data_IF_093634578643
#
_entry.id   IF_093634578643
#
_cell.length_a   1.000
_cell.length_b   1.000
_cell.length_c   1.000
_cell.angle_alpha   90.00
_cell.angle_beta   90.00
_cell.angle_gamma   90.00
#
_symmetry.space_group_name_H-M   'P 1'
#
loop_
_entity.id
_entity.type
_entity.pdbx_description
1 polymer ?
#
# COMPACT_ATOMS: atom_id res chain seq x y z
N UNK A 1 9.47 3.58 12.89
CA UNK A 1 9.81 4.87 12.28
C UNK A 1 9.19 5.30 11.30
N UNK A 2 8.08 4.96 10.65
CA UNK A 2 7.19 5.94 9.63
C UNK A 2 6.07 6.83 9.95
N UNK A 3 5.82 6.27 11.29
CA UNK A 3 4.64 7.19 12.16
C UNK A 3 5.25 8.45 12.23
N UNK A 4 6.77 8.93 13.22
CA UNK A 4 7.38 9.80 13.64
C UNK A 4 7.56 10.89 12.54
N UNK A 5 7.34 10.42 11.50
CA UNK A 5 7.73 11.18 10.04
C UNK A 5 6.67 12.64 9.89
N UNK A 6 5.01 11.97 10.24
CA UNK A 6 3.92 12.36 10.43
C UNK A 6 3.45 13.37 11.00
N UNK A 7 4.01 12.74 12.12
CA UNK A 7 3.85 13.26 13.83
C UNK A 7 5.01 14.04 13.47
N UNK A 8 6.00 14.26 13.55
CA UNK A 8 6.51 15.39 13.47
C UNK A 8 6.27 16.41 12.33
N UNK A 9 5.87 15.83 10.99
CA UNK A 9 5.17 17.13 10.27
C UNK A 9 4.07 17.90 10.54
N UNK A 10 2.88 17.32 11.72
CA UNK A 10 2.14 17.85 12.37
C UNK A 10 2.53 18.84 13.47
N UNK A 11 3.96 17.90 13.83
CA UNK A 11 4.14 18.72 15.55
C UNK A 11 4.85 20.13 14.96
N UNK A 12 5.88 19.89 14.33
CA UNK A 12 6.56 20.39 13.36
C UNK A 12 5.26 22.45 12.67
N UNK A 13 4.53 21.95 12.07
CA UNK A 13 3.40 23.32 11.74
C UNK A 13 2.59 23.55 13.17
N UNK A 14 2.57 22.94 14.13
CA UNK A 14 1.71 23.17 15.25
C UNK A 14 3.03 23.95 15.91
N UNK A 15 3.84 23.97 16.25
CA UNK A 15 5.28 25.09 17.02
C UNK A 15 6.68 25.47 16.23
N UNK A 16 6.07 26.83 16.06
CA UNK A 16 7.25 28.14 15.38
C UNK A 16 7.66 28.62 16.94
N UNK A 17 7.96 28.37 17.42
CA UNK A 17 9.53 29.27 17.43
C UNK A 17 10.97 28.78 17.89
N UNK A 18 12.01 28.72 17.55
CA UNK A 18 13.70 28.74 17.91
C UNK A 18 13.82 27.70 17.76
N UNK A 19 15.49 27.96 16.77
CA UNK A 19 16.46 27.26 16.76
C UNK A 19 17.13 26.07 17.83
N UNK A 20 17.58 24.85 17.13
CA UNK A 20 17.62 24.02 18.37
C UNK A 20 18.70 22.56 17.30
N UNK A 21 19.94 22.39 17.04
CA UNK A 21 20.06 21.46 16.25
C UNK A 21 20.09 20.26 17.24
N UNK A 22 19.93 19.29 16.71
CA UNK A 22 20.56 17.94 17.74
C UNK A 22 21.17 16.80 16.36
N UNK A 23 21.65 15.88 16.60
CA UNK A 23 22.79 14.93 15.53
C UNK A 23 22.38 13.82 15.76
N UNK A 24 22.38 13.32 14.37
CA UNK A 24 22.38 12.00 14.27
C UNK A 24 22.99 10.90 14.89
N UNK A 25 23.30 9.66 15.75
CA UNK A 25 23.74 9.18 15.71
C UNK A 25 22.97 7.60 15.32
N UNK A 26 24.28 7.21 14.09
CA UNK A 26 24.56 5.89 13.37
C UNK A 26 24.78 4.69 14.50
N UNK A 27 23.19 3.54 13.94
CA UNK A 27 24.05 2.55 14.46
C UNK A 27 23.77 1.49 13.77
N UNK A 28 25.24 1.15 13.04
CA UNK A 28 25.47 0.15 12.29
C UNK A 28 25.80 -1.51 12.71
N UNK A 29 24.55 -2.20 12.27
CA UNK A 29 24.43 -3.89 12.52
C UNK A 29 25.12 -4.63 11.26
N UNK A 30 26.52 -5.31 11.61
CA UNK A 30 26.74 -5.69 10.66
C UNK A 30 26.15 -7.40 10.37
N UNK A 31 25.44 -7.84 9.34
CA UNK A 31 25.05 -9.22 8.78
C UNK A 31 26.36 -10.48 9.47
N UNK A 32 25.10 -11.46 10.07
CA UNK A 32 26.01 -12.78 10.43
C UNK A 32 25.86 -13.62 9.18
N UNK A 33 27.16 -14.16 8.97
CA UNK A 33 26.91 -14.84 8.13
C UNK A 33 26.34 -16.59 8.35
N UNK A 34 25.30 -17.20 7.76
CA UNK A 34 25.46 -18.70 7.42
C UNK A 34 26.48 -19.35 6.47
N UNK A 35 27.32 -20.30 6.73
CA UNK A 35 27.21 -21.74 5.89
C UNK A 35 26.21 -22.40 6.02
N UNK A 36 25.77 -23.00 5.20
CA UNK A 36 26.47 -23.85 4.34
C UNK A 36 25.99 -25.41 4.62
N UNK A 37 25.70 -26.47 3.94
CA UNK A 37 25.38 -27.33 3.98
C UNK A 37 24.09 -28.21 2.71
N UNK A 38 24.58 -28.42 1.95
CA UNK A 38 24.37 -29.02 0.72
C UNK A 38 23.58 -30.51 0.44
N UNK A 39 22.92 -31.05 -0.13
CA UNK A 39 22.87 -32.70 -0.42
C UNK A 39 21.96 -32.44 -1.61
N UNK A 40 22.49 -33.00 -2.49
CA UNK A 40 21.73 -33.68 -3.85
C UNK A 40 21.01 -34.68 -3.60
N UNK A 41 19.43 -34.91 -4.63
CA UNK A 41 19.00 -35.73 -4.93
C UNK A 41 18.61 -35.16 -6.16
N UNK A 42 19.22 -35.89 -7.31
CA UNK A 42 18.03 -36.37 -8.75
C UNK A 42 17.48 -38.08 -8.89
N UNK A 43 16.49 -38.56 -9.27
CA UNK A 43 16.51 -39.14 -10.12
C UNK A 43 16.42 -38.56 -11.05
N UNK A 44 16.11 -39.95 -12.49
CA UNK A 44 16.07 -40.11 -14.09
C UNK A 44 14.77 -39.57 -14.30
N UNK A 45 14.99 -39.55 -15.83
CA UNK A 45 13.70 -39.91 -16.78
C UNK A 45 12.89 -40.83 -16.65
N UNK A 46 11.88 -40.84 -17.18
CA UNK A 46 11.38 -40.85 -18.84
C UNK A 46 9.96 -41.33 -19.40
N UNK A 47 9.82 -40.48 -20.22
CA UNK A 47 8.89 -40.76 -21.14
C UNK A 47 7.97 -40.12 -22.29
N UNK A 48 8.50 -39.80 -23.34
CA UNK A 48 7.83 -39.14 -24.56
C UNK A 48 6.18 -39.79 -25.10
N UNK A 49 5.20 -39.37 -24.80
CA UNK A 49 4.21 -39.55 -25.71
C UNK A 49 3.46 -38.38 -26.43
N UNK A 50 4.13 -38.76 -27.73
CA UNK A 50 3.59 -37.37 -28.67
C UNK A 50 2.00 -38.10 -29.35
N UNK A 51 1.08 -37.19 -29.63
CA UNK A 51 -0.13 -37.41 -30.49
C UNK A 51 -0.59 -35.86 -30.64
N UNK A 52 -0.74 -35.05 -31.93
CA UNK A 52 -0.56 -33.77 -32.43
C UNK A 52 -2.38 -34.07 -32.55
N UNK A 53 -3.26 -33.03 -32.08
CA UNK A 53 -4.37 -32.15 -32.73
C UNK A 53 -5.28 -31.49 -31.97
N UNK A 54 -5.22 -30.31 -32.81
CA UNK A 54 -6.51 -29.06 -32.64
C UNK A 54 -6.18 -28.43 -31.15
N UNK A 55 -5.55 -27.06 -31.17
CA UNK A 55 -5.53 -26.15 -30.87
C UNK A 55 -6.81 -25.44 -31.35
N UNK A 56 -8.09 -25.58 -30.84
CA UNK A 56 -8.82 -24.31 -31.13
C UNK A 56 -9.07 -23.29 -30.09
N UNK A 57 -8.61 -22.15 -30.87
CA UNK A 57 -8.67 -20.83 -29.84
C UNK A 57 -9.89 -20.78 -29.40
N UNK A 58 -10.11 -20.95 -28.10
CA UNK A 58 -11.03 -20.36 -27.27
C UNK A 58 -10.68 -19.49 -26.28
N UNK A 59 -10.95 -18.15 -27.28
CA UNK A 59 -10.46 -16.76 -26.91
C UNK A 59 -11.78 -16.06 -26.81
N UNK A 60 -12.21 -16.48 -25.61
CA UNK A 60 -13.17 -15.64 -24.70
C UNK A 60 -13.34 -14.27 -24.57
N UNK A 61 -14.29 -13.61 -25.12
CA UNK A 61 -13.97 -12.57 -25.62
C UNK A 61 -13.98 -11.71 -23.75
N UNK A 62 -12.93 -10.87 -22.91
CA UNK A 62 -12.74 -10.21 -22.26
C UNK A 62 -12.88 -8.75 -22.99
N UNK A 63 -13.76 -8.12 -22.90
CA UNK A 63 -13.67 -6.52 -22.99
C UNK A 63 -12.81 -6.11 -22.73
N UNK A 64 -10.93 -6.12 -23.32
CA UNK A 64 -9.87 -5.41 -23.44
C UNK A 64 -10.16 -4.04 -23.56
N UNK A 65 -10.47 -3.08 -22.20
CA UNK A 65 -10.05 -1.79 -22.15
C UNK A 65 -8.96 -1.17 -22.88
N UNK A 66 -9.03 -0.79 -23.85
CA UNK A 66 -7.86 -0.65 -24.63
C UNK A 66 -7.41 0.45 -23.52
N UNK A 67 -6.27 0.72 -23.02
CA UNK A 67 -5.53 1.94 -22.28
C UNK A 67 -5.11 2.99 -23.01
N UNK A 68 -5.68 4.11 -22.50
CA UNK A 68 -4.90 5.33 -22.73
C UNK A 68 -3.53 5.22 -23.05
N UNK A 69 -2.89 5.96 -23.48
CA UNK A 69 -1.30 6.09 -23.67
C UNK A 69 -1.05 6.29 -22.52
N UNK A 70 -1.65 7.28 -21.29
CA UNK A 70 -1.12 8.19 -20.09
C UNK A 70 -2.04 6.80 -19.01
N UNK A 71 -2.15 6.08 -18.94
CA UNK A 71 -2.44 4.99 -18.33
C UNK A 71 -1.71 3.80 -18.57
N UNK A 72 -1.08 3.83 -19.54
CA UNK A 72 0.22 2.85 -19.96
C UNK A 72 1.41 3.58 -19.56
N UNK A 73 1.68 4.57 -19.69
CA UNK A 73 3.32 5.51 -18.73
C UNK A 73 2.95 5.31 -17.64
N UNK A 74 1.70 5.32 -16.63
CA UNK A 74 1.03 5.02 -15.09
C UNK A 74 1.78 3.99 -14.38
N UNK A 75 1.03 3.02 -15.35
CA UNK A 75 1.69 1.57 -15.30
C UNK A 75 2.88 1.10 -15.04
N UNK A 76 3.68 1.53 -16.27
CA UNK A 76 4.84 1.13 -16.29
C UNK A 76 5.79 2.30 -15.00
N UNK A 77 5.28 3.51 -15.02
CA UNK A 77 5.76 4.03 -14.16
C UNK A 77 6.06 3.69 -12.64
N UNK A 78 4.82 3.08 -12.04
CA UNK A 78 4.29 1.93 -11.10
C UNK A 78 4.51 0.96 -10.35
N UNK A 79 5.64 0.68 -11.84
CA UNK A 79 6.34 -0.96 -11.42
C UNK A 79 7.59 -0.63 -11.57
N UNK A 80 8.34 0.74 -11.73
CA UNK A 80 9.87 1.00 -12.03
C UNK A 80 9.58 1.99 -10.23
N UNK A 81 8.94 2.37 -9.70
CA UNK A 81 8.88 2.85 -8.52
C UNK A 81 9.04 2.13 -7.67
N UNK A 82 7.27 0.96 -7.73
CA UNK A 82 7.96 -0.49 -6.68
C UNK A 82 8.99 -0.96 -6.81
N UNK A 83 9.95 -0.94 -7.80
CA UNK A 83 11.05 -2.12 -8.07
C UNK A 83 12.15 -1.03 -7.28
N UNK A 84 12.62 0.14 -7.95
CA UNK A 84 13.73 1.16 -7.65
C UNK A 84 13.55 2.13 -6.64
N UNK A 85 12.20 2.25 -6.29
CA UNK A 85 11.98 3.63 -5.59
C UNK A 85 11.83 5.19 -6.36
N UNK A 86 10.72 5.86 -5.89
CA UNK A 86 10.67 6.97 -6.59
C UNK A 86 12.09 7.92 -7.03
N UNK A 87 12.62 7.97 -6.26
CA UNK A 87 13.55 8.70 -6.59
C UNK A 87 14.95 8.76 -7.50
N UNK A 88 14.87 7.33 -7.84
CA UNK A 88 16.02 6.22 -8.37
C UNK A 88 15.35 6.32 -9.75
N UNK A 89 14.01 6.70 -10.25
CA UNK A 89 13.68 6.93 -11.61
C UNK A 89 13.37 7.98 -12.22
N UNK A 90 13.82 7.98 -13.49
CA UNK A 90 13.75 9.06 -13.85
C UNK A 90 13.09 8.79 -15.04
N UNK A 91 12.75 10.05 -16.05
CA UNK A 91 11.61 9.92 -17.49
C UNK A 91 12.35 9.30 -18.39
N UNK A 92 13.28 9.35 -18.89
CA UNK A 92 14.55 8.65 -19.70
C UNK A 92 14.39 7.22 -19.18
N UNK A 93 14.05 6.53 -17.88
CA UNK A 93 14.03 4.98 -17.60
C UNK A 93 12.35 4.71 -18.16
N UNK A 94 11.55 5.49 -17.77
CA UNK A 94 9.83 5.36 -18.04
C UNK A 94 10.31 4.71 -19.46
N UNK A 95 10.81 6.13 -20.57
CA UNK A 95 10.73 5.90 -21.83
C UNK A 95 10.97 4.98 -22.21
N UNK A 96 12.47 4.52 -21.77
CA UNK A 96 12.97 3.15 -21.97
C UNK A 96 12.14 2.26 -21.77
N UNK A 97 11.45 2.32 -20.72
CA UNK A 97 10.77 0.56 -20.25
C UNK A 97 9.85 0.46 -21.41
N UNK A 98 9.28 1.69 -21.84
CA UNK A 98 8.00 2.01 -23.10
C UNK A 98 8.64 1.70 -24.36
N UNK A 99 9.88 1.75 -24.58
CA UNK A 99 10.33 1.40 -25.95
C UNK A 99 10.42 2.80 -26.85
N UNK A 100 10.03 4.24 -26.39
CA UNK A 100 9.92 5.04 -27.23
C UNK A 100 10.47 6.36 -26.70
N UNK A 101 11.06 7.60 -27.10
CA UNK A 101 11.84 8.58 -26.87
C UNK A 101 11.23 9.18 -25.89
N UNK A 102 11.59 9.96 -25.21
CA UNK A 102 11.45 10.82 -23.64
C UNK A 102 10.23 12.10 -24.04
N UNK A 103 10.65 12.57 -25.34
CA UNK A 103 9.69 13.56 -25.46
C UNK A 103 8.50 12.89 -25.59
N UNK A 104 8.29 12.04 -26.23
CA UNK A 104 6.61 11.69 -26.36
C UNK A 104 5.93 11.00 -25.48
N UNK A 105 6.79 11.11 -23.74
CA UNK A 105 6.06 10.96 -22.58
C UNK A 105 5.22 12.50 -22.08
N UNK A 106 5.86 13.37 -22.68
CA UNK A 106 5.54 14.99 -21.97
C UNK A 106 4.44 15.23 -22.93
N UNK A 107 3.88 14.71 -24.07
CA UNK A 107 2.53 14.83 -25.09
C UNK A 107 1.40 14.51 -23.92
N UNK A 108 1.81 13.58 -22.88
CA UNK A 108 0.19 12.60 -21.77
C UNK A 108 0.58 13.22 -20.56
N UNK A 109 1.80 13.03 -19.97
CA UNK A 109 2.07 13.88 -18.89
C UNK A 109 2.70 14.78 -18.65
N UNK A 110 3.11 15.72 -17.38
CA UNK A 110 3.07 17.13 -16.98
C UNK A 110 5.01 16.83 -16.59
N UNK A 111 5.13 15.21 -15.91
CA UNK A 111 6.52 14.56 -15.80
C UNK A 111 5.77 13.83 -14.65
N UNK A 112 7.46 13.63 -13.90
CA UNK A 112 7.14 12.83 -12.97
C UNK A 112 6.42 12.92 -11.62
N UNK A 113 6.40 14.23 -11.32
CA UNK A 113 5.44 14.23 -10.02
C UNK A 113 4.00 14.37 -10.11
N UNK A 114 3.40 14.45 -11.62
CA UNK A 114 2.37 13.65 -11.51
C UNK A 114 2.22 12.23 -11.64
N UNK A 115 2.82 11.17 -12.29
CA UNK A 115 3.13 10.11 -12.15
C UNK A 115 2.69 9.92 -10.11
N UNK A 116 3.58 10.30 -10.04
CA UNK A 116 3.56 9.92 -8.01
C UNK A 116 2.18 10.42 -7.28
N UNK A 117 2.02 11.96 -7.68
CA UNK A 117 0.60 12.14 -7.17
C UNK A 117 -0.45 11.37 -7.47
N UNK A 118 -0.70 11.11 -9.02
CA UNK A 118 -1.76 10.12 -9.44
C UNK A 118 -1.90 8.76 -8.76
N UNK A 119 -0.91 8.16 -8.57
CA UNK A 119 -0.46 6.97 -8.10
C UNK A 119 -0.74 6.92 -6.39
N UNK A 120 -0.51 7.95 -5.81
CA UNK A 120 -0.81 8.55 -4.34
C UNK A 120 -2.13 8.61 -4.06
N UNK A 121 -2.04 9.56 -5.05
CA UNK A 121 -4.11 10.21 -4.53
C UNK A 121 -4.91 9.16 -5.23
N UNK A 122 -4.56 8.28 -6.40
CA UNK A 122 -5.48 7.09 -6.00
C UNK A 122 -5.90 6.38 -5.10
N UNK A 123 -4.42 5.97 -4.54
CA UNK A 123 -5.09 4.76 -3.46
C UNK A 123 -5.55 5.38 -2.15
N UNK A 124 -4.94 6.78 -2.18
CA UNK A 124 -5.75 7.40 -0.73
C UNK A 124 -7.10 7.99 -0.59
N UNK A 125 -7.80 8.10 -2.30
CA UNK A 125 -9.15 8.35 -2.62
C UNK A 125 -10.00 6.74 -1.83
N UNK A 126 -9.21 5.61 -2.44
CA UNK A 126 -10.16 5.11 -2.14
C UNK A 126 -10.21 4.46 -0.56
N UNK A 127 -9.31 4.95 -0.23
CA UNK A 127 -9.14 4.41 1.51
C UNK A 127 -10.18 5.80 2.13
N UNK A 128 -10.36 7.22 1.41
CA UNK A 128 -11.69 8.01 1.88
C UNK A 128 -12.81 7.41 1.60
N UNK A 129 -13.03 6.84 0.53
CA UNK A 129 -14.44 6.39 -0.55
C UNK A 129 -14.60 5.15 0.55
N UNK A 130 -13.81 4.48 0.83
CA UNK A 130 -14.15 2.81 1.91
C UNK A 130 -14.82 3.67 2.90
N UNK A 131 -13.66 4.51 4.01
CA UNK A 131 -14.32 5.09 5.09
C UNK A 131 -15.61 5.71 5.18
N UNK A 132 -15.80 6.83 4.18
CA UNK A 132 -17.41 7.51 4.16
C UNK A 132 -18.21 6.56 4.29
N UNK A 133 -18.44 5.42 3.24
CA UNK A 133 -19.24 3.92 3.26
C UNK A 133 -19.25 3.35 4.47
N UNK A 134 -18.65 3.19 5.23
CA UNK A 134 -18.41 2.60 6.79
C UNK A 134 -18.82 4.21 7.40
N UNK A 135 -18.58 4.95 7.75
CA UNK A 135 -19.20 6.17 8.80
C UNK A 135 -20.62 6.03 8.63
N UNK A 136 -20.92 6.21 7.37
CA UNK A 136 -22.31 6.35 7.31
C UNK A 136 -23.31 5.06 6.95
N UNK A 137 -23.00 3.67 7.13
CA UNK A 137 -23.65 3.00 7.57
C UNK A 137 -23.53 2.80 8.83
N UNK A 138 -24.76 2.33 9.36
CA UNK A 138 -25.92 2.04 10.63
C UNK A 138 -25.39 0.64 10.99
N UNK A 139 -24.44 0.15 11.14
CA UNK A 139 -23.57 -0.97 11.57
C UNK A 139 -22.77 -0.47 12.99
N UNK A 140 -22.75 -1.79 13.85
CA UNK A 140 -22.30 -1.49 15.20
C UNK A 140 -20.43 -1.14 15.09
N UNK A 141 -20.37 -0.42 16.14
CA UNK A 141 -19.00 0.53 15.93
C UNK A 141 -17.63 -1.13 16.02
N UNK A 142 -17.84 -2.19 16.51
CA UNK A 142 -16.94 -3.63 15.68
C UNK A 142 -17.02 -3.37 14.45
N UNK A 143 -18.64 -4.11 13.94
CA UNK A 143 -18.58 -4.19 12.65
C UNK A 143 -18.00 -3.39 11.67
N UNK A 144 -17.76 -1.69 11.92
CA UNK A 144 -17.04 -0.64 10.84
C UNK A 144 -15.73 -1.26 11.16
N UNK A 145 -15.19 -1.54 12.32
CA UNK A 145 -13.70 -1.84 12.30
C UNK A 145 -13.04 -2.93 11.54
N UNK A 146 -14.38 -3.95 11.63
CA UNK A 146 -14.31 -5.21 10.35
C UNK A 146 -13.80 -4.85 9.08
N UNK A 147 -14.99 -3.61 8.71
CA UNK A 147 -14.97 -3.60 7.13
C UNK A 147 -13.50 -2.72 6.84
N UNK A 148 -12.99 -1.95 8.11
CA UNK A 148 -11.87 -0.82 7.66
C UNK A 148 -10.99 -2.31 7.81
N UNK A 149 -11.01 -3.54 8.59
CA UNK A 149 -9.75 -4.20 8.10
C UNK A 149 -10.14 -5.02 6.52
N UNK A 150 -11.18 -5.15 6.60
CA UNK A 150 -11.27 -5.78 4.96
C UNK A 150 -10.86 -4.77 4.04
N UNK A 151 -11.23 -3.59 4.25
CA UNK A 151 -11.20 -2.44 2.83
C UNK A 151 -9.22 -2.58 3.00
N UNK A 152 -8.63 -2.20 3.85
CA UNK A 152 -7.05 -2.70 3.90
C UNK A 152 -6.62 -3.87 2.84
N UNK A 153 -7.50 -4.88 3.47
CA UNK A 153 -6.65 -5.98 2.72
C UNK A 153 -7.25 -6.07 1.38
N UNK A 154 -8.72 -5.49 0.47
CA UNK A 154 -9.38 -4.95 -0.38
C UNK A 154 -7.97 -4.17 -1.22
N UNK A 155 -7.65 -3.16 -0.79
CA UNK A 155 -6.99 -2.05 -1.28
C UNK A 155 -4.87 -2.73 -1.47
N UNK A 156 -5.12 -3.70 -0.51
CA UNK A 156 -3.57 -4.42 -0.58
C UNK A 156 -3.64 -5.26 -1.96
N UNK A 157 -4.46 -5.92 -2.03
CA UNK A 157 -4.90 -7.14 -3.08
C UNK A 157 -5.05 -6.38 -4.58
N UNK A 158 -5.48 -4.96 -4.83
CA UNK A 158 -5.89 -4.46 -5.86
C UNK A 158 -4.91 -3.24 -6.43
N UNK A 159 -4.24 -2.71 -5.54
CA UNK A 159 -3.37 -1.23 -5.36
C UNK A 159 -2.29 -1.60 -5.06
N UNK A 160 -1.47 -2.85 -5.05
CA UNK A 160 -0.36 -3.41 -4.74
C UNK A 160 1.25 -2.06 -4.85
N UNK A 161 1.48 -1.59 -6.04
CA UNK A 161 2.06 -0.37 -6.67
C UNK A 161 1.53 0.73 -5.66
N UNK A 162 0.96 0.95 -6.16
CA UNK A 162 -0.10 2.41 -5.88
C UNK A 162 0.29 2.16 -4.14
N UNK A 163 0.36 1.49 -3.11
CA UNK A 163 0.74 1.23 -1.97
C UNK A 163 1.83 1.04 -1.41
N UNK A 164 3.10 0.95 -2.63
CA UNK A 164 4.47 0.99 -2.16
C UNK A 164 4.47 2.32 -2.21
N UNK A 165 4.40 3.11 -3.25
CA UNK A 165 4.40 4.49 -3.32
C UNK A 165 3.47 5.32 -2.35
N UNK A 166 2.55 5.18 -2.01
CA UNK A 166 1.68 5.98 -0.50
C UNK A 166 2.41 5.61 0.52
N UNK A 167 2.72 4.51 1.02
CA UNK A 167 3.61 4.18 1.86
C UNK A 167 5.17 4.77 2.03
N UNK A 168 5.69 4.68 0.93
CA UNK A 168 7.41 5.20 0.99
C UNK A 168 7.59 6.59 0.17
N UNK A 169 7.03 6.72 -0.63
CA UNK A 169 7.16 8.21 -1.53
C UNK A 169 6.43 9.36 -1.11
N UNK A 170 5.52 9.29 -0.15
CA UNK A 170 4.47 10.31 0.08
C UNK A 170 5.17 11.54 0.23
N UNK A 171 6.08 11.57 0.90
CA UNK A 171 7.30 13.13 1.50
C UNK A 171 7.64 13.54 0.51
N UNK A 172 7.90 13.20 -1.05
CA UNK A 172 8.08 13.78 -2.37
C UNK A 172 7.24 14.29 -3.22
N UNK A 173 5.47 13.78 -2.38
CA UNK A 173 4.50 14.86 -3.07
C UNK A 173 4.93 16.64 -2.61
N UNK A 174 4.50 17.28 -4.08
CA UNK A 174 4.34 18.57 -3.80
C UNK A 174 3.10 19.31 -3.77
N UNK A 175 3.42 20.75 -3.00
CA UNK A 175 2.44 21.83 -2.61
C UNK A 175 0.40 21.19 -2.44
N UNK A 176 -0.13 21.51 -3.40
CA UNK A 176 -1.64 20.79 -2.83
C UNK A 176 -1.71 19.53 -3.26
N UNK A 177 -1.03 19.09 -3.81
CA UNK A 177 -0.97 17.37 -3.65
C UNK A 177 -0.57 16.52 -2.33
N UNK A 178 0.48 17.10 -1.90
CA UNK A 178 1.09 16.59 -0.93
C UNK A 178 0.35 17.01 0.82
N UNK A 179 -0.60 18.61 0.52
CA UNK A 179 -1.50 19.03 1.65
C UNK A 179 -3.34 18.18 1.92
N UNK A 180 -3.57 17.24 0.33
CA UNK A 180 -4.03 16.58 -0.17
C UNK A 180 -4.09 15.79 0.87
N UNK A 181 -3.07 14.69 0.34
CA UNK A 181 -2.92 13.19 1.03
C UNK A 181 -2.70 13.39 2.40
N UNK A 182 -2.18 14.71 2.97
CA UNK A 182 -2.31 14.63 4.69
C UNK A 182 -3.45 14.69 5.11
N UNK A 183 -4.39 15.32 4.76
CA UNK A 183 -5.90 15.46 5.41
C UNK A 183 -6.22 14.55 4.84
N UNK A 184 -6.49 13.60 4.00
CA UNK A 184 -6.86 12.33 4.06
C UNK A 184 -6.89 11.44 4.48
N UNK A 185 -5.51 11.60 4.93
CA UNK A 185 -4.77 10.76 6.17
C UNK A 185 -5.26 11.01 7.15
N UNK A 186 -5.07 12.51 7.95
CA UNK A 186 -5.55 12.81 8.94
C UNK A 186 -6.69 12.01 9.43
N UNK A 187 -7.97 12.91 8.53
CA UNK A 187 -9.62 12.57 8.37
C UNK A 187 -9.68 11.32 8.89
N UNK A 188 -8.96 10.19 7.82
CA UNK A 188 -8.91 9.00 8.26
C UNK A 188 -8.68 7.95 9.35
N UNK A 189 -7.45 8.32 10.39
CA UNK A 189 -6.88 8.29 10.94
C UNK A 189 -8.07 8.77 12.17
N UNK A 190 -8.79 10.08 12.36
CA UNK A 190 -9.74 10.91 12.98
C UNK A 190 -10.92 9.82 13.18
N UNK A 191 -11.85 9.22 11.70
CA UNK A 191 -12.66 8.49 11.76
C UNK A 191 -12.68 7.50 12.20
N UNK A 192 -11.08 6.68 12.33
CA UNK A 192 -11.28 5.31 12.85
C UNK A 192 -11.40 5.64 14.34
N UNK A 193 -10.61 6.80 14.76
CA UNK A 193 -10.35 6.78 16.21
C UNK A 193 -12.22 7.79 16.81
N UNK A 194 -13.11 7.66 16.19
CA UNK A 194 -14.12 7.72 16.89
C UNK A 194 -15.02 6.36 16.76
N UNK A 195 -14.72 5.76 15.60
CA UNK A 195 -15.11 4.50 15.83
C UNK A 195 -15.08 3.66 16.91
N UNK A 196 -13.27 3.86 17.22
CA UNK A 196 -13.23 3.29 18.72
C UNK A 196 -13.34 3.66 19.97
N UNK A 197 -13.58 4.87 19.66
CA UNK A 197 -14.28 5.52 20.84
C UNK A 197 -15.96 5.18 21.23
N UNK A 198 -16.64 5.06 20.09
CA UNK A 198 -18.27 5.41 20.16
C UNK A 198 -18.11 3.27 20.41
N UNK A 199 -17.25 2.34 20.48
CA UNK A 199 -17.35 0.62 20.57
C UNK A 199 -17.23 1.14 21.80
N UNK A 200 -16.28 1.60 22.50
CA UNK A 200 -15.73 1.80 23.95
C UNK A 200 -16.95 1.90 24.93
N UNK A 201 -17.43 3.53 24.48
CA UNK A 201 -18.79 3.48 24.76
C UNK A 201 -19.78 2.49 25.35
N UNK A 202 -20.28 2.21 24.19
CA UNK A 202 -21.15 1.07 23.75
C UNK A 202 -21.08 -0.17 24.74
N UNK A 203 -20.20 -0.66 25.22
CA UNK A 203 -19.11 -1.52 25.45
C UNK A 203 -18.90 -2.61 24.71
N UNK A 204 -18.84 -2.27 23.35
CA UNK A 204 -18.95 -3.19 22.30
C UNK A 204 -16.99 -3.62 22.36
N UNK A 205 -16.06 -3.03 22.61
CA UNK A 205 -14.96 -2.84 22.56
C UNK A 205 -14.49 -2.51 24.49
N UNK A 206 -13.28 -3.21 24.71
CA UNK A 206 -12.57 -3.40 25.63
C UNK A 206 -11.88 -1.48 26.05
N UNK A 207 -12.19 -0.92 27.31
CA UNK A 207 -11.62 0.12 27.75
C UNK A 207 -10.02 0.49 27.71
N UNK A 208 -9.60 0.01 26.66
CA UNK A 208 -7.95 0.50 26.62
C UNK A 208 -7.96 1.63 25.77
N UNK A 209 -6.54 2.09 26.18
CA UNK A 209 -6.53 3.70 25.28
C UNK A 209 -6.93 3.57 23.93
N UNK A 210 -7.78 4.30 23.47
CA UNK A 210 -8.21 4.75 21.71
C UNK A 210 -6.60 4.24 20.77
N UNK A 211 -5.72 5.44 21.21
CA UNK A 211 -4.32 5.55 20.47
C UNK A 211 -3.91 3.81 20.32
N UNK A 212 -3.77 3.44 21.37
CA UNK A 212 -3.16 2.20 21.20
C UNK A 212 -3.58 1.05 20.31
N UNK A 213 -5.77 0.69 20.57
CA UNK A 213 -5.80 0.02 19.87
C UNK A 213 -6.00 0.77 18.48
N UNK A 214 -5.89 2.05 17.92
CA UNK A 214 -5.58 2.41 16.51
C UNK A 214 -4.16 1.84 15.81
N UNK A 215 -3.25 2.41 17.20
CA UNK A 215 -1.88 2.27 16.57
C UNK A 215 -1.40 0.82 16.51
N UNK A 216 -2.26 -0.35 17.03
CA UNK A 216 -2.07 -1.75 17.13
C UNK A 216 -2.32 -2.26 15.66
N UNK A 217 -3.60 -1.61 15.42
CA UNK A 217 -4.58 -2.36 13.97
C UNK A 217 -3.58 -1.45 12.56
N UNK A 218 -3.26 -0.57 13.13
CA UNK A 218 -2.89 0.34 11.74
C UNK A 218 -1.50 0.26 11.37
N UNK A 219 -0.76 -0.35 12.33
CA UNK A 219 0.22 -0.42 11.94
C UNK A 219 0.55 -2.06 11.17
N UNK A 220 -0.10 -3.33 11.81
CA UNK A 220 -0.23 -4.16 10.94
C UNK A 220 -0.96 -4.17 9.64
N UNK A 221 -1.91 -3.18 9.41
CA UNK A 221 -2.46 -3.14 8.56
C UNK A 221 -2.32 -2.50 7.25
N UNK A 222 -0.97 -1.38 7.48
CA UNK A 222 -0.10 -0.56 6.48
C UNK A 222 0.86 -1.26 6.23
N UNK A 223 1.52 -2.39 6.64
CA UNK A 223 2.66 -3.14 6.41
C UNK A 223 2.46 -4.21 5.99
N UNK A 224 1.01 -4.68 5.74
CA UNK A 224 0.80 -6.14 4.72
C UNK A 224 0.72 -5.63 3.72
N UNK A 225 0.96 -4.87 2.52
CA UNK A 225 1.57 -4.95 1.12
C UNK A 225 2.94 -5.48 1.37
N UNK A 226 3.90 -5.00 2.15
CA UNK A 226 5.18 -5.95 2.18
C UNK A 226 5.01 -7.20 2.36
N UNK A 227 4.37 -7.71 3.45
CA UNK A 227 4.21 -9.11 4.00
C UNK A 227 4.17 -10.17 2.58
N UNK A 228 2.40 -9.50 2.23
CA UNK A 228 2.38 -10.30 1.21
C UNK A 228 2.35 -10.24 -0.06
N UNK A 229 3.29 -9.77 -0.47
CA UNK A 229 4.21 -9.59 -1.80
C UNK A 229 5.06 -10.83 -1.35
N UNK A 230 5.20 -10.57 -0.42
CA UNK A 230 6.86 -11.63 -0.03
C UNK A 230 6.94 -13.53 0.64
N UNK A 231 5.52 -13.74 0.94
CA UNK A 231 5.45 -14.88 1.53
C UNK A 231 4.52 -15.72 0.39
N UNK A 232 4.24 -15.02 -0.81
CA UNK A 232 3.42 -15.43 -1.48
C UNK A 232 2.09 -15.20 -1.06
N UNK A 233 0.82 -15.01 -2.50
CA UNK A 233 -0.34 -14.53 -1.99
C UNK A 233 -1.13 -15.06 -1.18
N UNK A 234 -1.58 -15.51 -0.08
CA UNK A 234 -2.49 -15.90 0.62
C UNK A 234 -3.82 -16.18 0.01
N UNK A 235 -4.81 -16.88 0.15
CA UNK A 235 -6.42 -16.79 -0.32
C UNK A 235 -6.51 -15.62 0.26
N UNK A 236 -7.41 -14.64 -0.18
CA UNK A 236 -7.86 -13.43 -0.06
C UNK A 236 -9.11 -13.45 1.31
N UNK A 237 -9.60 -14.82 1.20
CA UNK A 237 -10.94 -15.17 2.10
C UNK A 237 -10.78 -15.42 3.39
N UNK A 238 -9.71 -16.13 3.23
CA UNK A 238 -8.88 -16.46 4.37
C UNK A 238 -8.01 -15.52 5.44
N UNK A 239 -7.38 -14.45 4.40
CA UNK A 239 -7.01 -13.38 4.95
C UNK A 239 -7.66 -12.46 5.51
N UNK A 240 -9.07 -12.25 5.02
CA UNK A 240 -9.96 -11.45 5.63
C UNK A 240 -10.14 -11.98 6.83
N UNK A 241 -11.07 -13.25 6.94
CA UNK A 241 -11.48 -13.96 8.16
C UNK A 241 -10.69 -13.89 9.32
N UNK A 242 -9.37 -14.55 9.12
CA UNK A 242 -8.25 -14.15 9.79
C UNK A 242 -8.08 -13.31 10.66
N UNK A 243 -7.67 -12.51 9.34
CA UNK A 243 -6.74 -11.24 10.08
C UNK A 243 -7.50 -10.23 11.06
N UNK A 244 -9.02 -10.27 10.33
CA UNK A 244 -10.26 -9.91 11.24
C UNK A 244 -10.30 -10.12 12.57
N UNK A 245 -10.37 -11.82 12.59
CA UNK A 245 -10.55 -12.45 14.12
C UNK A 245 -8.96 -12.17 14.94
N UNK A 246 -8.09 -12.09 14.33
CA UNK A 246 -6.73 -12.39 15.03
C UNK A 246 -6.71 -11.09 15.15
N UNK A 247 -7.46 -9.49 15.06
CA UNK A 247 -6.62 -8.33 15.14
C UNK A 247 -8.19 -7.83 16.16
N UNK A 248 -9.00 -8.69 16.27
CA UNK A 248 -10.07 -7.57 17.07
C UNK A 248 -10.00 -8.75 18.31
N UNK A 249 -9.77 -9.81 18.50
CA UNK A 249 -9.74 -10.55 19.80
C UNK A 249 -9.36 -10.33 20.86
N UNK A 250 -8.31 -9.02 20.82
CA UNK A 250 -7.42 -8.64 21.76
C UNK A 250 -8.10 -7.48 22.12
N UNK A 251 -9.12 -7.06 21.24
CA UNK A 251 -10.10 -5.40 21.99
C UNK A 251 -12.10 -5.87 21.88
N UNK A 252 -12.16 -7.01 22.14
CA UNK A 252 -13.22 -7.75 22.43
C UNK A 252 -13.58 -7.97 24.07
#
# INVERSE_FOLDING_TARGET
MLDLAVLLHSYANSTRPGHGRFLSQSFSGNPIKQKGLGRDVKPKNNQQFGARGRLVNLVSCISMKTLTRKEEIIEVASQLFKEKGYNAVSMRDIALAMGIKAASLYNHISGKQELLSTLILRVAREFTLGMNSVMQSSESPLKKIERIIELHIDITVNYSEGLAALNNDWMHLENEDLESFVRMREDYEENFRQIIKQGIELGEIKSYHPEVILFSILSTLRTLYLWYQKRGKLDVNLLKREMVAVLIQGII
#
